data_IF_314342472046
#
_entry.id   IF_314342472046
#
_cell.length_a   1.000
_cell.length_b   1.000
_cell.length_c   1.000
_cell.angle_alpha   90.00
_cell.angle_beta   90.00
_cell.angle_gamma   90.00
#
_symmetry.space_group_name_H-M   'P 1'
#
loop_
_entity.id
_entity.type
_entity.pdbx_description
1 polymer ?
#
# COMPACT_ATOMS: atom_id res chain seq x y z
N UNK A 1 22.13 -19.98 -1.12
CA UNK A 1 21.88 -18.84 -2.22
C UNK A 1 20.08 -18.66 -1.12
N UNK A 2 19.82 -17.18 -1.21
CA UNK A 2 18.51 -16.68 -0.69
C UNK A 2 17.28 -17.44 -1.51
N UNK A 3 16.86 -18.57 -1.21
CA UNK A 3 15.71 -18.75 -2.03
C UNK A 3 14.70 -17.68 -2.71
N UNK A 4 14.38 -17.22 -3.57
CA UNK A 4 13.58 -16.39 -3.73
C UNK A 4 11.97 -16.96 -4.18
N UNK A 5 11.06 -16.48 -3.36
CA UNK A 5 9.95 -16.96 -3.63
C UNK A 5 9.26 -16.63 -5.16
N UNK A 6 9.06 -17.18 -6.07
CA UNK A 6 8.65 -16.99 -6.85
C UNK A 6 7.15 -16.48 -7.09
N UNK A 7 6.74 -17.33 -5.81
CA UNK A 7 4.91 -17.25 -6.31
C UNK A 7 4.64 -16.02 -5.69
N UNK A 8 5.52 -15.28 -4.85
CA UNK A 8 5.35 -13.77 -4.08
C UNK A 8 5.09 -12.74 -4.94
N UNK A 9 6.47 -12.86 -5.92
CA UNK A 9 7.22 -12.02 -7.21
C UNK A 9 5.71 -11.64 -8.14
N UNK A 10 5.30 -13.35 -8.51
CA UNK A 10 4.01 -13.33 -9.89
C UNK A 10 3.06 -12.67 -8.70
N UNK A 11 2.83 -12.99 -7.80
CA UNK A 11 1.46 -12.54 -7.68
C UNK A 11 1.45 -10.52 -7.28
N UNK A 12 2.94 -9.78 -6.55
CA UNK A 12 3.15 -9.05 -6.43
C UNK A 12 2.79 -7.61 -8.23
N UNK A 13 4.18 -8.79 -9.25
CA UNK A 13 3.48 -8.66 -10.69
C UNK A 13 2.08 -8.43 -11.18
N UNK A 14 1.37 -9.43 -10.69
CA UNK A 14 0.13 -9.38 -11.15
C UNK A 14 -0.77 -8.22 -10.48
N UNK A 15 -0.43 -7.94 -9.35
CA UNK A 15 -0.96 -6.58 -8.53
C UNK A 15 -1.06 -5.22 -9.52
N UNK A 16 0.33 -5.17 -9.76
CA UNK A 16 0.77 -4.21 -10.51
C UNK A 16 0.10 -3.79 -12.18
N UNK A 17 0.22 -5.00 -12.65
CA UNK A 17 -0.51 -5.33 -14.11
C UNK A 17 -2.08 -4.50 -14.00
N UNK A 18 -2.61 -5.13 -12.69
CA UNK A 18 -3.93 -4.90 -12.98
C UNK A 18 -4.17 -3.56 -12.06
N UNK A 19 -3.36 -3.04 -11.12
CA UNK A 19 -3.33 -1.46 -11.10
C UNK A 19 -3.11 -0.84 -12.26
N UNK A 20 -2.61 -0.87 -13.48
CA UNK A 20 -2.41 0.10 -14.80
C UNK A 20 -3.22 -0.12 -15.49
N UNK A 21 -3.89 -1.45 -15.28
CA UNK A 21 -4.94 -1.59 -16.33
C UNK A 21 -6.26 -0.92 -15.85
N UNK A 22 -6.34 -0.65 -14.58
CA UNK A 22 -7.51 -0.49 -13.89
C UNK A 22 -7.48 1.64 -14.09
N UNK A 23 -6.09 1.54 -13.75
CA UNK A 23 -5.68 3.19 -13.53
C UNK A 23 -6.29 3.58 -14.87
N UNK A 24 -6.13 3.10 -16.60
CA UNK A 24 -5.71 3.77 -17.52
C UNK A 24 -6.47 3.05 -18.89
N UNK A 25 -7.70 3.00 -18.44
CA UNK A 25 -8.86 2.42 -19.53
C UNK A 25 -9.01 2.73 -20.74
N UNK A 26 -7.91 3.53 -20.92
CA UNK A 26 -8.23 4.45 -22.74
C UNK A 26 -9.54 5.40 -22.18
N UNK A 27 -10.32 4.99 -22.47
CA UNK A 27 -11.48 6.20 -22.41
C UNK A 27 -12.58 5.25 -20.88
N UNK A 28 -13.02 6.78 -20.39
CA UNK A 28 -13.66 6.46 -18.99
C UNK A 28 -15.29 6.41 -19.56
N UNK A 29 -15.23 6.72 -20.73
CA UNK A 29 -16.62 6.83 -21.74
C UNK A 29 -17.07 4.89 -21.74
N UNK A 30 -16.03 4.12 -21.91
CA UNK A 30 -16.03 2.91 -22.17
C UNK A 30 -15.30 2.12 -21.39
N UNK A 31 -15.65 1.95 -20.16
CA UNK A 31 -14.84 0.90 -18.94
C UNK A 31 -15.78 0.02 -19.34
N UNK A 32 -14.91 -0.82 -19.17
CA UNK A 32 -15.64 -2.38 -18.64
C UNK A 32 -16.26 -2.78 -17.33
N UNK A 33 -17.41 -2.79 -17.25
CA UNK A 33 -18.16 -2.79 -16.08
C UNK A 33 -17.23 -3.30 -14.55
N UNK A 34 -16.57 -4.81 -14.84
CA UNK A 34 -16.04 -5.47 -13.54
C UNK A 34 -14.64 -4.27 -13.28
N UNK A 35 -14.18 -3.73 -14.21
CA UNK A 35 -13.37 -2.36 -13.79
C UNK A 35 -13.50 -1.58 -13.66
N UNK A 36 -14.71 -0.90 -13.52
CA UNK A 36 -15.30 -0.09 -12.25
C UNK A 36 -15.15 -0.46 -11.06
N UNK A 37 -15.19 1.41 -10.44
CA UNK A 37 -14.42 0.96 -8.74
C UNK A 37 -16.26 0.98 -8.39
N UNK A 38 -16.95 0.26 -7.53
CA UNK A 38 -18.15 0.23 -6.95
C UNK A 38 -18.35 1.56 -6.73
N UNK A 39 -19.37 1.80 -6.44
CA UNK A 39 -19.82 3.12 -6.08
C UNK A 39 -19.98 3.70 -4.50
N UNK A 40 -20.50 2.71 -3.49
CA UNK A 40 -20.59 2.37 -2.34
C UNK A 40 -20.49 1.37 -1.75
N UNK A 41 -21.99 0.77 -1.98
CA UNK A 41 -21.61 -0.86 -1.49
C UNK A 41 -21.49 -1.48 -3.14
N UNK A 42 -20.72 -2.91 -2.69
CA UNK A 42 -19.94 -3.64 -3.84
C UNK A 42 -18.80 -3.95 -3.69
N UNK A 43 -18.26 -5.06 -4.21
CA UNK A 43 -16.38 -5.26 -4.43
C UNK A 43 -16.31 -5.36 -5.61
N UNK A 44 -15.77 -4.63 -6.35
CA UNK A 44 -15.04 -5.11 -7.73
C UNK A 44 -13.52 -5.52 -7.56
N UNK A 45 -13.06 -6.10 -8.78
CA UNK A 45 -11.75 -6.51 -8.90
C UNK A 45 -10.51 -5.41 -8.89
N UNK A 46 -11.23 -3.76 -9.40
CA UNK A 46 -10.25 -3.10 -8.54
C UNK A 46 -10.07 -2.56 -7.18
N UNK A 47 -11.26 -2.67 -6.78
CA UNK A 47 -10.97 -2.42 -5.29
C UNK A 47 -10.18 -3.33 -4.00
N UNK A 48 -10.11 -4.33 -4.91
CA UNK A 48 -8.91 -5.63 -4.41
C UNK A 48 -7.43 -5.25 -4.93
N UNK A 49 -7.34 -4.51 -5.42
CA UNK A 49 -5.69 -3.91 -6.09
C UNK A 49 -5.05 -3.76 -4.95
N UNK A 50 -5.36 -2.52 -3.58
CA UNK A 50 -4.58 -2.26 -2.17
C UNK A 50 -4.43 -2.75 -1.56
N UNK A 51 -5.81 -3.60 -1.00
CA UNK A 51 -5.39 -5.06 -0.12
C UNK A 51 -4.58 -5.95 -0.83
N UNK A 52 -4.44 -6.25 -2.34
CA UNK A 52 -3.71 -7.31 -2.37
C UNK A 52 -2.24 -6.50 -2.00
N UNK A 53 -1.69 -5.61 -2.64
CA UNK A 53 -0.37 -5.03 -2.26
C UNK A 53 0.12 -4.88 -0.71
N UNK A 54 -1.05 -4.54 0.34
CA UNK A 54 -0.69 -4.57 1.33
C UNK A 54 -0.72 -6.26 2.13
N UNK A 55 -1.13 -7.29 1.44
CA UNK A 55 -1.26 -8.38 1.51
C UNK A 55 0.10 -9.01 1.31
N UNK A 56 0.91 -8.23 0.06
CA UNK A 56 2.14 -8.85 -0.74
C UNK A 56 2.93 -8.38 0.27
N UNK A 57 3.06 -7.06 0.63
CA UNK A 57 3.48 -6.45 1.91
C UNK A 57 3.66 -6.95 3.10
N UNK A 58 2.82 -7.16 3.39
CA UNK A 58 2.86 -8.42 4.71
C UNK A 58 3.44 -9.55 4.95
N UNK A 59 2.74 -10.47 4.10
CA UNK A 59 3.67 -12.04 3.77
C UNK A 59 4.76 -11.72 3.01
N UNK A 60 5.81 -10.16 2.88
CA UNK A 60 7.03 -10.71 2.57
C UNK A 60 7.54 -10.09 3.55
N UNK A 61 7.28 -9.43 4.63
CA UNK A 61 7.73 -9.11 6.20
C UNK A 61 7.74 -10.56 6.47
N UNK A 62 6.67 -11.32 6.93
CA UNK A 62 6.97 -12.86 8.18
C UNK A 62 8.38 -13.82 7.25
N UNK A 63 8.84 -13.31 6.30
CA UNK A 63 9.70 -14.11 5.75
C UNK A 63 11.08 -13.47 6.06
N UNK A 64 11.06 -12.31 6.36
CA UNK A 64 12.43 -11.46 6.75
C UNK A 64 12.32 -11.21 7.92
N UNK A 65 11.26 -11.45 8.73
CA UNK A 65 11.20 -11.36 10.44
C UNK A 65 11.90 -12.41 11.16
N UNK A 66 12.17 -13.55 11.25
CA UNK A 66 13.61 -14.46 11.65
C UNK A 66 14.96 -13.86 11.98
N UNK A 67 14.93 -13.37 10.78
CA UNK A 67 16.45 -12.95 9.99
C UNK A 67 16.47 -11.53 10.99
N UNK A 68 15.43 -10.80 11.22
CA UNK A 68 15.64 -9.21 11.81
C UNK A 68 15.59 -9.53 13.36
N UNK A 69 14.91 -10.65 13.54
CA UNK A 69 15.26 -10.98 15.48
C UNK A 69 16.64 -10.92 15.62
N UNK A 70 17.11 -12.56 14.71
CA UNK A 70 18.73 -12.63 14.96
C UNK A 70 20.12 -11.41 14.69
N UNK A 71 19.17 -10.51 14.08
CA UNK A 71 20.06 -9.06 13.86
C UNK A 71 19.82 -8.44 14.74
N UNK A 72 19.13 -7.92 15.51
CA UNK A 72 18.99 -7.25 16.92
C UNK A 72 17.98 -5.82 16.40
N UNK A 73 17.89 -5.29 17.51
CA UNK A 73 16.68 -3.88 17.72
C UNK A 73 17.66 -2.76 17.07
N UNK A 74 19.02 -2.83 16.41
CA UNK A 74 19.88 -1.52 16.10
C UNK A 74 19.48 -1.85 13.98
N UNK A 75 19.59 -3.05 13.74
CA UNK A 75 19.49 -3.83 12.52
C UNK A 75 18.11 -3.72 11.58
N UNK A 76 16.75 -3.95 12.83
CA UNK A 76 15.76 -4.06 12.90
C UNK A 76 15.28 -2.69 12.33
N UNK A 77 15.27 -1.58 13.16
CA UNK A 77 15.44 -0.25 12.90
C UNK A 77 16.23 0.73 12.03
N UNK A 78 16.91 0.51 11.42
CA UNK A 78 17.48 0.99 10.28
C UNK A 78 17.05 0.06 9.09
N UNK A 79 16.60 -0.60 9.02
CA UNK A 79 16.04 -1.60 7.77
C UNK A 79 14.88 -0.86 7.39
N UNK A 80 13.92 -0.67 8.32
CA UNK A 80 12.44 -0.69 8.90
C UNK A 80 12.25 0.91 8.18
N UNK A 81 13.28 2.29 9.06
CA UNK A 81 13.24 3.67 8.78
C UNK A 81 13.60 3.48 7.39
N UNK A 82 14.57 3.30 6.84
CA UNK A 82 15.48 2.54 5.51
C UNK A 82 14.31 2.88 3.86
N UNK A 83 13.62 1.58 4.71
CA UNK A 83 12.54 1.18 3.97
C UNK A 83 10.98 2.31 3.60
N UNK A 84 10.84 2.48 4.85
CA UNK A 84 9.91 3.85 5.16
C UNK A 84 9.93 4.59 4.99
N UNK A 85 11.29 5.53 4.61
CA UNK A 85 11.56 6.45 4.55
C UNK A 85 11.38 6.68 2.16
N UNK A 86 12.27 5.50 2.03
CA UNK A 86 11.82 5.32 0.62
C UNK A 86 10.95 5.30 0.19
N UNK A 87 10.21 4.84 0.18
CA UNK A 87 8.90 4.19 -0.08
C UNK A 87 8.29 5.55 -0.19
N UNK A 88 8.05 6.35 0.94
CA UNK A 88 7.66 7.85 1.46
C UNK A 88 8.11 8.57 -0.04
N UNK A 89 9.44 8.80 0.12
CA UNK A 89 10.15 9.70 -0.61
C UNK A 89 9.57 9.25 -2.31
N UNK A 90 10.00 8.18 -2.94
CA UNK A 90 9.49 7.63 -3.79
C UNK A 90 7.58 8.32 -4.21
N UNK A 91 6.72 7.76 -3.14
CA UNK A 91 6.25 8.20 -3.68
C UNK A 91 5.28 10.17 -3.85
N UNK A 92 6.39 10.67 -2.93
CA UNK A 92 6.11 12.14 -2.92
C UNK A 92 6.67 13.00 -3.97
N UNK A 93 8.01 12.25 -4.45
CA UNK A 93 8.39 12.43 -5.71
C UNK A 93 7.36 12.07 -6.96
N UNK A 94 6.86 10.78 -6.71
CA UNK A 94 5.86 10.64 -8.27
C UNK A 94 4.37 11.29 -7.84
N UNK A 95 4.27 11.62 -6.72
CA UNK A 95 3.18 12.98 -6.98
C UNK A 95 3.49 14.05 -7.53
N UNK A 96 4.62 14.95 -7.23
CA UNK A 96 5.49 16.00 -7.52
C UNK A 96 5.13 16.10 -9.35
N UNK A 97 5.75 14.89 -10.00
CA UNK A 97 5.68 14.49 -11.14
C UNK A 97 4.26 14.85 -11.86
N UNK A 98 4.15 15.61 -13.16
CA UNK A 98 5.32 16.04 -13.96
C UNK A 98 5.62 17.25 -13.14
N UNK A 99 7.56 17.65 -12.89
CA UNK A 99 7.46 18.70 -11.97
C UNK A 99 7.62 20.23 -12.69
N UNK A 100 6.75 20.15 -14.04
CA UNK A 100 6.96 20.78 -15.03
C UNK A 100 5.73 21.11 -15.65
N UNK A 101 4.75 22.34 -15.53
CA UNK A 101 3.53 22.45 -16.86
C UNK A 101 3.74 23.60 -17.66
N UNK A 102 3.07 23.45 -18.73
CA UNK A 102 2.83 24.19 -19.53
C UNK A 102 1.61 25.68 -19.16
N UNK A 103 2.43 26.25 -19.27
CA UNK A 103 1.39 27.47 -18.91
C UNK A 103 1.61 28.53 -20.34
N UNK A 104 0.67 28.40 -21.06
CA UNK A 104 1.00 29.24 -22.54
C UNK A 104 1.95 28.62 -22.90
N UNK A 105 2.82 29.42 -23.70
CA UNK A 105 3.83 28.87 -24.42
C UNK A 105 5.26 28.85 -23.86
N UNK A 106 5.04 29.10 -22.12
CA UNK A 106 6.44 29.29 -21.11
C UNK A 106 6.08 27.83 -20.17
N UNK A 107 7.22 27.18 -19.82
CA UNK A 107 7.56 26.29 -19.19
C UNK A 107 7.71 26.68 -17.89
N UNK A 108 6.97 26.42 -16.82
CA UNK A 108 6.78 26.81 -15.45
C UNK A 108 7.12 25.68 -14.78
N UNK A 109 7.75 25.69 -13.79
CA UNK A 109 8.21 24.85 -12.88
C UNK A 109 6.96 24.60 -11.95
N UNK A 110 6.56 23.35 -11.65
CA UNK A 110 5.15 23.29 -10.66
C UNK A 110 5.82 23.64 -8.73
N UNK A 111 5.09 24.47 -8.25
CA UNK A 111 5.65 24.74 -7.35
C UNK A 111 4.52 24.09 -6.23
N UNK A 112 5.27 23.53 -5.36
CA UNK A 112 4.72 22.77 -4.02
C UNK A 112 3.11 22.81 -3.77
N UNK A 113 3.01 24.26 -3.50
CA UNK A 113 1.63 24.88 -3.65
C UNK A 113 1.54 26.07 -4.59
N UNK A 114 0.33 26.01 -4.86
CA UNK A 114 0.09 27.01 -5.72
C UNK A 114 -0.02 28.24 -5.22
N UNK A 115 0.38 29.33 -5.91
CA UNK A 115 0.49 30.76 -5.43
C UNK A 115 -0.76 31.13 -5.10
N UNK A 116 -1.98 30.62 -5.89
CA UNK A 116 -3.28 31.18 -5.85
C UNK A 116 -4.24 30.39 -5.00
N UNK A 117 -4.04 29.46 -4.77
CA UNK A 117 -4.74 28.81 -3.77
C UNK A 117 -4.09 27.81 -3.00
N UNK A 118 -4.14 28.01 -1.48
CA UNK A 118 -3.29 26.98 -0.58
C UNK A 118 -3.90 25.51 -0.97
N UNK A 119 -5.16 25.01 -1.30
CA UNK A 119 -5.50 23.82 -1.15
C UNK A 119 -5.36 23.17 -2.79
N UNK A 120 -4.41 23.72 -3.42
CA UNK A 120 -4.06 23.28 -4.79
C UNK A 120 -2.56 22.81 -5.21
N UNK A 121 -2.32 22.13 -4.09
CA UNK A 121 -0.64 22.25 -4.09
C UNK A 121 -0.50 20.45 -4.83
N UNK A 122 1.03 20.07 -4.08
CA UNK A 122 0.88 18.37 -4.45
C UNK A 122 0.60 17.94 -3.66
N UNK A 123 -0.06 17.05 -3.84
CA UNK A 123 -0.98 15.69 -3.03
C UNK A 123 0.13 14.88 -2.02
N UNK A 124 -0.14 15.51 -1.04
CA UNK A 124 0.94 14.87 0.35
C UNK A 124 0.20 13.30 0.58
N UNK A 125 -0.88 12.77 0.93
CA UNK A 125 -1.26 11.80 1.17
C UNK A 125 -1.69 10.96 -0.13
N UNK A 126 -0.70 10.39 -0.93
CA UNK A 126 -0.47 9.28 -1.93
C UNK A 126 -0.52 8.15 -1.36
N UNK A 127 -1.16 7.27 -2.20
CA UNK A 127 -1.10 5.59 -2.04
C UNK A 127 0.12 5.08 -1.54
N UNK A 128 1.60 5.48 -2.06
CA UNK A 128 2.56 4.73 -1.69
C UNK A 128 2.92 5.43 -0.24
N UNK A 129 2.51 6.42 0.36
CA UNK A 129 2.66 7.28 1.31
C UNK A 129 1.68 6.75 2.39
N UNK A 130 0.78 5.95 2.16
CA UNK A 130 -0.41 4.94 3.08
C UNK A 130 0.48 3.59 3.02
N UNK A 131 1.29 3.43 2.36
CA UNK A 131 2.00 2.10 2.46
C UNK A 131 2.72 2.13 2.95
N UNK A 132 3.73 3.41 3.01
CA UNK A 132 4.80 3.01 4.13
C UNK A 132 4.26 3.10 5.62
N UNK A 133 3.46 3.89 5.53
CA UNK A 133 2.77 4.08 7.03
C UNK A 133 2.05 2.85 7.78
N UNK A 134 1.53 2.29 6.97
CA UNK A 134 1.16 0.74 7.03
C UNK A 134 2.34 0.18 7.54
N UNK A 135 2.77 -0.17 6.34
CA UNK A 135 4.51 -0.53 6.58
C UNK A 135 5.18 -0.74 8.04
N UNK A 136 5.39 0.58 8.64
CA UNK A 136 5.94 1.12 9.70
C UNK A 136 5.50 0.63 10.72
N UNK A 137 4.25 0.94 10.71
CA UNK A 137 3.24 0.70 11.96
C UNK A 137 3.12 -1.14 12.21
N UNK A 138 2.44 -1.71 11.16
CA UNK A 138 2.92 -3.17 11.20
C UNK A 138 4.26 -3.94 11.20
N UNK A 139 5.36 -3.66 11.01
CA UNK A 139 6.26 -4.05 11.22
C UNK A 139 6.67 -4.20 12.66
N UNK A 140 6.54 -2.57 13.32
CA UNK A 140 6.51 -2.57 14.36
C UNK A 140 5.38 -3.41 15.61
N UNK A 141 4.67 -3.40 15.23
CA UNK A 141 3.64 -4.31 15.74
C UNK A 141 3.53 -6.20 15.75
N UNK A 142 4.14 -6.38 14.87
CA UNK A 142 4.80 -7.62 13.93
C UNK A 142 6.22 -7.80 14.89
N UNK A 143 6.77 -6.76 15.28
CA UNK A 143 8.53 -7.21 15.52
C UNK A 143 7.98 -7.51 17.46
N UNK A 144 7.70 -6.39 17.78
CA UNK A 144 6.96 -6.49 19.08
C UNK A 144 6.00 -7.43 19.83
N UNK A 145 4.99 -6.99 19.49
CA UNK A 145 3.69 -7.81 19.58
C UNK A 145 3.25 -9.02 18.70
N UNK A 146 4.29 -9.61 17.96
CA UNK A 146 3.17 -10.92 17.15
C UNK A 146 2.15 -11.64 18.04
N UNK A 147 2.99 -12.40 19.39
CA UNK A 147 1.97 -13.31 20.08
C UNK A 147 0.88 -12.78 20.71
N UNK A 148 1.13 -11.12 20.92
CA UNK A 148 -0.24 -10.72 21.76
C UNK A 148 -1.50 -10.55 20.78
N UNK A 149 -0.82 -9.94 19.18
CA UNK A 149 -1.55 -10.08 18.22
C UNK A 149 -2.47 -11.05 17.79
N UNK A 150 -1.59 -12.16 17.66
CA UNK A 150 -1.96 -13.50 16.97
C UNK A 150 -3.37 -14.15 18.36
N UNK A 151 -2.94 -13.89 19.16
CA UNK A 151 -3.45 -14.38 20.88
C UNK A 151 -4.70 -13.28 20.89
N UNK A 152 -4.65 -12.51 20.62
CA UNK A 152 -6.09 -11.74 20.57
C UNK A 152 -7.24 -11.98 19.33
N UNK A 153 -6.31 -12.14 18.24
CA UNK A 153 -7.10 -12.83 16.89
C UNK A 153 -7.78 -13.79 17.49
N UNK A 154 -6.96 -14.52 17.53
CA UNK A 154 -7.70 -15.70 18.13
C UNK A 154 -8.53 -16.16 19.23
N UNK A 155 -8.41 -15.05 20.33
CA UNK A 155 -9.82 -14.89 21.43
C UNK A 155 -11.08 -14.21 20.57
N UNK A 156 -10.66 -13.28 19.71
CA UNK A 156 -11.60 -12.11 18.42
C UNK A 156 -12.59 -13.70 17.88
N UNK A 157 -11.90 -14.25 17.08
CA UNK A 157 -12.65 -15.66 16.56
C UNK A 157 -12.78 -16.47 17.50
N UNK A 158 -12.41 -16.96 18.44
CA UNK A 158 -13.38 -17.88 19.84
C UNK A 158 -14.70 -17.23 20.13
N UNK A 159 -14.55 -15.87 20.66
CA UNK A 159 -15.64 -14.73 21.17
C UNK A 159 -16.82 -15.02 20.07
N UNK A 160 -16.35 -14.96 18.71
CA UNK A 160 -17.68 -14.57 17.45
C UNK A 160 -17.95 -15.85 17.25
N UNK A 161 -17.27 -17.13 17.27
CA UNK A 161 -17.89 -18.41 17.24
C UNK A 161 -18.98 -18.66 18.31
N UNK A 162 -18.41 -18.25 19.41
CA UNK A 162 -19.14 -17.90 20.95
C UNK A 162 -20.41 -17.26 20.76
N UNK A 163 -20.75 -16.37 20.22
CA UNK A 163 -22.27 -15.18 19.56
C UNK A 163 -22.43 -15.85 18.70
N UNK A 164 -22.01 -16.92 17.61
CA UNK A 164 -22.88 -17.52 16.31
C UNK A 164 -23.08 -16.69 15.09
N UNK A 165 -21.82 -15.39 15.29
CA UNK A 165 -22.05 -14.50 14.48
C UNK A 165 -21.35 -14.88 13.30
N UNK A 166 -21.72 -16.30 12.59
CA UNK A 166 -21.57 -16.20 11.08
C UNK A 166 -22.18 -14.80 10.39
N UNK A 167 -21.14 -15.09 9.75
CA UNK A 167 -21.35 -13.68 8.37
C UNK A 167 -21.92 -14.75 7.49
N UNK A 168 -22.83 -14.59 7.15
CA UNK A 168 -23.92 -15.60 5.88
C UNK A 168 -23.66 -15.11 4.87
N UNK A 169 -22.32 -15.70 4.37
CA UNK A 169 -21.94 -15.96 3.39
C UNK A 169 -22.98 -15.64 2.33
#
# INVERSE_FOLDING_TARGET
MKERYYSLDVFRGATVCLMIMVNNPGSWSHLFSPLAHAPWHGLTPTDLVFPFFLFAVGNAMAFVLPRLKEGGNKAFWKKIIRRTLIIFFIGLFLNWYPFVSWQGDDLIFRSWVSAEDPNKGVRIPGILQRIAFCYFFASVIVFYYALSVITLMWALCWWLDKKKIYIKV
#
